data_IF_461445280112
#
_entry.id   IF_461445280112
#
_cell.length_a   1.000
_cell.length_b   1.000
_cell.length_c   1.000
_cell.angle_alpha   90.00
_cell.angle_beta   90.00
_cell.angle_gamma   90.00
#
_symmetry.space_group_name_H-M   'P 1'
#
loop_
_entity.id
_entity.type
_entity.pdbx_description
1 polymer ?
#
# COMPACT_ATOMS: atom_id res chain seq x y z
N UNK A 1 -12.83 -0.35 27.81
CA UNK A 1 -13.65 -0.50 26.63
C UNK A 1 -13.83 -1.76 26.85
N UNK A 2 -15.08 -1.98 26.41
CA UNK A 2 -16.07 -2.99 26.28
C UNK A 2 -15.66 -3.50 24.84
N UNK A 3 -15.04 -4.36 24.45
CA UNK A 3 -14.63 -4.13 22.91
C UNK A 3 -15.57 -4.90 22.37
N UNK A 4 -16.56 -5.65 22.92
CA UNK A 4 -17.57 -6.55 21.96
C UNK A 4 -18.94 -5.07 21.67
N UNK A 5 -18.82 -4.74 22.87
CA UNK A 5 -20.23 -3.25 22.74
C UNK A 5 -19.31 -2.28 22.12
N UNK A 6 -18.12 -2.14 21.48
CA UNK A 6 -17.39 -1.43 20.48
C UNK A 6 -17.44 -2.21 19.18
N UNK A 7 -17.24 -2.68 18.90
CA UNK A 7 -17.74 -3.73 17.55
C UNK A 7 -18.93 -3.93 17.06
N UNK A 8 -20.21 -3.99 18.02
CA UNK A 8 -21.38 -3.38 17.61
C UNK A 8 -22.22 -2.06 17.52
N UNK A 9 -21.43 -1.45 18.01
CA UNK A 9 -21.75 0.25 17.92
C UNK A 9 -20.86 0.21 16.41
N UNK A 10 -19.75 -0.03 16.26
CA UNK A 10 -19.09 0.38 14.98
C UNK A 10 -19.60 -0.59 13.32
N UNK A 11 -20.54 -1.56 14.11
CA UNK A 11 -21.10 -2.28 12.60
C UNK A 11 -22.67 -1.58 12.82
N UNK A 12 -23.42 -1.49 13.50
CA UNK A 12 -24.60 -0.44 13.53
C UNK A 12 -24.04 0.79 12.90
N UNK A 13 -22.91 1.60 13.15
CA UNK A 13 -22.85 2.67 12.47
C UNK A 13 -22.38 2.77 10.96
N UNK A 14 -21.84 1.83 10.80
CA UNK A 14 -21.54 1.42 9.06
C UNK A 14 -22.89 1.41 8.51
N UNK A 15 -23.65 1.00 8.70
CA UNK A 15 -25.08 0.49 8.13
C UNK A 15 -25.86 2.03 7.64
N UNK A 16 -25.85 2.75 8.38
CA UNK A 16 -25.95 4.60 8.41
C UNK A 16 -25.46 5.09 7.35
N UNK A 17 -23.95 4.57 7.32
CA UNK A 17 -23.05 5.62 6.85
C UNK A 17 -22.82 4.86 5.27
N UNK A 18 -23.57 3.71 5.23
CA UNK A 18 -23.46 2.50 3.85
C UNK A 18 -25.10 3.77 2.72
N UNK A 19 -25.83 4.07 3.90
CA UNK A 19 -26.89 5.22 3.18
C UNK A 19 -26.58 6.58 3.42
N UNK A 20 -25.24 6.95 3.29
CA UNK A 20 -25.43 8.62 3.28
C UNK A 20 -24.66 8.96 1.68
N UNK A 21 -25.81 10.08 1.56
CA UNK A 21 -25.23 10.65 0.44
C UNK A 21 -23.49 11.50 -0.01
N UNK A 22 -23.32 10.92 -0.72
CA UNK A 22 -21.79 11.61 -1.33
C UNK A 22 -21.10 13.13 -0.87
N UNK A 23 -22.33 14.06 -1.32
CA UNK A 23 -22.02 15.49 -0.91
C UNK A 23 -21.55 15.25 0.69
N UNK A 24 -22.98 14.53 1.73
CA UNK A 24 -22.39 15.18 3.12
C UNK A 24 -21.03 14.44 3.38
N UNK A 25 -20.62 13.01 2.65
CA UNK A 25 -19.39 12.89 2.62
C UNK A 25 -18.22 13.35 2.78
N UNK A 26 -18.10 14.25 1.41
CA UNK A 26 -17.64 15.18 0.66
C UNK A 26 -17.44 16.30 1.94
N UNK A 27 -18.71 17.24 2.20
CA UNK A 27 -18.37 17.95 3.19
C UNK A 27 -17.88 17.74 4.35
N UNK A 28 -18.10 16.42 4.87
CA UNK A 28 -17.42 15.93 6.25
C UNK A 28 -15.73 15.69 6.12
N UNK A 29 -15.23 15.10 5.04
CA UNK A 29 -13.99 14.99 4.77
C UNK A 29 -13.36 16.50 5.09
N UNK A 30 -13.71 17.59 3.89
CA UNK A 30 -12.81 19.08 4.02
C UNK A 30 -13.17 19.37 5.30
N UNK A 31 -14.18 19.31 5.92
CA UNK A 31 -14.38 20.39 7.26
C UNK A 31 -13.47 19.25 8.64
N UNK A 32 -12.64 17.68 8.47
CA UNK A 32 -11.47 17.40 9.06
C UNK A 32 -10.27 17.81 8.64
N UNK A 33 -10.29 18.30 7.00
CA UNK A 33 -9.15 18.78 6.91
C UNK A 33 -8.81 20.55 7.06
N UNK A 34 -9.98 21.12 7.51
CA UNK A 34 -10.08 22.44 8.26
C UNK A 34 -9.47 22.15 9.58
N UNK A 35 -10.45 21.26 10.31
CA UNK A 35 -9.99 21.17 11.59
C UNK A 35 -8.44 20.78 11.90
N UNK A 36 -7.84 20.35 10.89
CA UNK A 36 -6.46 19.54 11.29
C UNK A 36 -5.59 20.50 11.24
N UNK A 37 -5.56 21.47 10.08
CA UNK A 37 -5.20 22.89 10.00
C UNK A 37 -5.10 23.76 11.38
N UNK A 38 -6.40 23.77 11.83
CA UNK A 38 -7.19 24.46 12.96
C UNK A 38 -6.47 23.77 14.27
N UNK A 39 -6.35 22.83 14.47
CA UNK A 39 -6.02 22.05 15.81
C UNK A 39 -4.46 21.64 15.61
N UNK A 40 -3.96 22.45 14.53
CA UNK A 40 -2.28 21.41 14.83
C UNK A 40 -1.55 21.55 16.32
N UNK A 41 -1.48 22.48 16.69
CA UNK A 41 -0.46 22.24 17.89
C UNK A 41 -0.96 21.36 19.01
N UNK A 42 -2.79 21.00 19.25
CA UNK A 42 -3.10 19.85 19.77
C UNK A 42 -2.06 18.76 19.13
N UNK A 43 -2.36 18.51 18.15
CA UNK A 43 -1.82 17.49 17.25
C UNK A 43 -0.06 17.20 17.03
N UNK A 44 0.03 18.03 17.20
CA UNK A 44 1.94 18.47 17.46
C UNK A 44 2.26 18.01 19.25
N UNK A 45 1.88 18.15 19.90
CA UNK A 45 1.82 18.56 21.31
C UNK A 45 1.40 16.94 21.65
N UNK A 46 0.47 16.19 21.26
CA UNK A 46 0.47 14.78 21.46
C UNK A 46 1.18 14.18 20.68
N UNK A 47 1.77 14.20 19.56
CA UNK A 47 2.82 13.58 19.06
C UNK A 47 4.15 13.94 19.35
N UNK A 48 4.28 15.23 20.19
CA UNK A 48 5.61 15.36 20.70
C UNK A 48 5.30 14.51 21.97
N UNK A 49 4.77 13.66 22.67
CA UNK A 49 4.72 12.69 24.04
C UNK A 49 4.89 11.44 23.80
N UNK A 50 5.07 11.44 22.15
CA UNK A 50 4.83 10.03 21.85
C UNK A 50 6.47 10.01 21.18
N UNK A 51 7.52 10.90 20.95
CA UNK A 51 8.34 10.97 20.37
C UNK A 51 9.54 11.17 21.61
N UNK A 52 8.96 11.88 22.46
CA UNK A 52 10.03 11.69 23.79
C UNK A 52 9.59 10.60 24.23
N UNK A 53 9.54 9.36 24.21
CA UNK A 53 9.31 7.60 24.35
C UNK A 53 10.42 7.46 23.77
N UNK A 54 10.59 7.58 22.70
CA UNK A 54 11.53 7.33 21.02
C UNK A 54 12.74 7.45 21.21
N UNK A 55 13.74 6.95 21.06
CA UNK A 55 15.47 7.23 20.80
C UNK A 55 15.21 8.19 19.06
N UNK A 56 16.05 8.90 19.20
CA UNK A 56 16.28 9.64 17.77
C UNK A 56 16.74 8.48 16.54
N UNK A 57 17.79 7.83 17.55
CA UNK A 57 18.49 6.85 15.99
C UNK A 57 17.74 5.81 15.87
N UNK A 58 16.30 5.84 16.10
CA UNK A 58 15.21 4.32 15.99
C UNK A 58 14.45 4.73 14.59
N UNK A 59 14.63 3.52 13.24
CA UNK A 59 14.69 3.86 12.50
C UNK A 59 13.15 4.37 12.44
N UNK A 60 11.89 3.87 13.64
CA UNK A 60 10.81 4.09 13.23
C UNK A 60 10.78 5.62 13.75
N UNK A 61 11.94 6.64 14.04
CA UNK A 61 11.19 8.29 14.39
C UNK A 61 10.95 8.80 13.35
N UNK A 62 11.47 8.65 12.42
CA UNK A 62 11.12 9.42 11.07
C UNK A 62 9.34 9.41 10.63
N UNK A 63 9.07 8.39 10.64
CA UNK A 63 8.00 7.77 10.52
C UNK A 63 6.61 8.03 11.61
N UNK A 64 7.38 8.36 12.58
CA UNK A 64 6.24 8.56 13.74
C UNK A 64 6.09 10.21 13.55
N UNK A 65 7.17 11.04 13.25
CA UNK A 65 7.31 12.24 13.55
C UNK A 65 5.99 13.31 12.44
N UNK A 66 5.17 14.06 13.16
CA UNK A 66 4.44 14.81 12.29
C UNK A 66 5.29 16.39 12.50
N UNK A 67 4.85 16.80 11.56
CA UNK A 67 5.46 18.53 11.60
C UNK A 67 4.06 19.58 10.86
N UNK A 68 4.02 20.25 11.22
CA UNK A 68 3.21 21.09 10.36
C UNK A 68 3.24 21.20 8.90
N UNK A 69 4.14 20.75 8.34
CA UNK A 69 4.61 20.65 6.86
C UNK A 69 3.64 19.30 6.33
N UNK A 70 3.69 18.41 7.49
CA UNK A 70 3.31 16.80 7.41
C UNK A 70 1.83 17.36 7.27
N UNK A 71 1.02 17.66 8.75
CA UNK A 71 -0.48 18.04 8.76
C UNK A 71 -0.97 18.73 7.36
N UNK A 72 -0.26 19.75 6.85
CA UNK A 72 -1.01 20.16 5.84
C UNK A 72 -1.16 19.84 4.75
N UNK A 73 -0.02 18.76 4.40
CA UNK A 73 0.03 17.17 3.32
C UNK A 73 -1.20 16.90 3.32
N UNK A 74 -1.34 16.05 4.92
CA UNK A 74 -2.78 15.32 5.03
C UNK A 74 -4.15 16.05 5.06
N UNK A 75 -3.99 17.31 5.28
CA UNK A 75 -5.30 18.09 5.27
C UNK A 75 -5.57 18.24 3.75
N UNK A 76 -4.61 18.78 2.49
CA UNK A 76 -4.54 18.55 1.42
C UNK A 76 -4.63 17.26 0.90
N UNK A 77 -4.48 16.27 1.12
CA UNK A 77 -4.62 15.04 0.81
C UNK A 77 -6.26 14.41 0.67
N UNK A 78 -6.41 14.64 2.40
CA UNK A 78 -7.96 14.15 2.48
C UNK A 78 -9.15 15.21 1.59
N UNK A 79 -8.47 16.43 1.41
CA UNK A 79 -9.56 17.11 0.10
C UNK A 79 -9.22 16.90 -1.07
N UNK A 80 -8.54 16.42 -1.55
CA UNK A 80 -8.10 15.58 -2.96
C UNK A 80 -9.06 14.36 -2.87
N UNK A 81 -9.16 13.49 -1.67
CA UNK A 81 -10.15 12.29 -1.35
C UNK A 81 -11.63 12.95 -1.42
N UNK A 82 -11.95 14.40 -0.93
CA UNK A 82 -13.31 15.03 -0.90
C UNK A 82 -13.38 14.90 -2.33
N UNK A 83 -12.67 15.28 -3.09
CA UNK A 83 -13.08 15.31 -4.95
C UNK A 83 -12.85 14.44 -5.70
N UNK A 84 -12.52 13.16 -5.58
CA UNK A 84 -12.93 12.05 -6.19
C UNK A 84 -14.29 11.77 -6.40
N UNK A 85 -14.34 11.20 -7.09
CA UNK A 85 -16.05 10.81 -7.58
C UNK A 85 -16.49 9.13 -6.42
N UNK A 86 -17.45 9.10 -5.85
CA UNK A 86 -18.02 8.22 -4.65
C UNK A 86 -17.91 6.74 -5.68
N UNK A 87 -17.20 5.76 -5.02
CA UNK A 87 -16.70 4.55 -5.78
C UNK A 87 -18.28 3.94 -5.24
N UNK A 88 -19.11 4.38 -4.67
CA UNK A 88 -20.37 3.49 -4.46
C UNK A 88 -21.56 3.56 -5.04
N UNK A 89 -22.44 2.76 -6.09
CA UNK A 89 -23.76 2.53 -6.69
C UNK A 89 -23.29 2.49 -8.09
N UNK A 90 -21.74 2.22 -8.02
CA UNK A 90 -21.03 2.00 -9.91
C UNK A 90 -22.01 0.79 -10.61
N UNK A 91 -22.65 0.94 -11.45
CA UNK A 91 -23.06 -0.30 -11.92
C UNK A 91 -21.77 -0.81 -12.58
N UNK A 92 -21.45 -1.84 -12.64
CA UNK A 92 -20.16 -2.54 -13.10
C UNK A 92 -20.22 -3.92 -14.21
N UNK A 93 -21.67 -4.07 -14.78
CA UNK A 93 -21.90 -4.75 -15.40
C UNK A 93 -23.55 -5.20 -15.06
N UNK A 94 -24.01 -5.26 -16.57
CA UNK A 94 -25.85 -5.11 -16.29
C UNK A 94 -25.76 -6.16 -17.44
N UNK A 95 -27.09 -6.91 -17.51
CA UNK A 95 -27.41 -8.12 -18.88
C UNK A 95 -28.58 -8.75 -18.49
N UNK A 96 -29.84 -8.91 -19.23
CA UNK A 96 -30.49 -9.66 -18.99
C UNK A 96 -30.39 -11.52 -19.38
N UNK A 97 -30.89 -12.09 -18.78
CA UNK A 97 -30.87 -13.25 -18.44
C UNK A 97 -31.92 -14.35 -19.45
N UNK A 98 -31.53 -15.48 -20.09
CA UNK A 98 -32.66 -15.87 -20.62
C UNK A 98 -34.10 -16.30 -20.46
N UNK A 99 -34.00 -16.80 -18.79
CA UNK A 99 -34.80 -16.17 -17.72
C UNK A 99 -35.93 -14.85 -18.24
N UNK A 100 -35.35 -13.83 -18.59
CA UNK A 100 -36.12 -12.52 -18.64
C UNK A 100 -35.47 -11.54 -17.19
N UNK A 101 -34.75 -12.03 -16.23
CA UNK A 101 -34.12 -11.42 -15.20
C UNK A 101 -33.43 -10.74 -15.81
N UNK A 102 -33.55 -8.90 -15.37
CA UNK A 102 -32.37 -8.24 -15.18
C UNK A 102 -31.26 -8.13 -14.16
N UNK A 103 -30.09 -8.34 -14.43
CA UNK A 103 -28.99 -8.56 -13.74
C UNK A 103 -28.25 -7.35 -13.70
N UNK A 104 -27.71 -6.60 -12.30
CA UNK A 104 -26.86 -5.26 -12.19
C UNK A 104 -25.80 -6.05 -11.27
N UNK A 105 -24.28 -5.81 -11.70
CA UNK A 105 -23.32 -5.99 -10.65
C UNK A 105 -23.08 -4.33 -10.43
N UNK A 106 -23.17 -3.99 -8.61
CA UNK A 106 -23.39 -2.52 -8.31
C UNK A 106 -22.38 -2.71 -7.04
N UNK A 107 -21.38 -1.93 -7.09
CA UNK A 107 -20.26 -1.54 -5.82
C UNK A 107 -21.12 -0.89 -5.13
N UNK A 108 -20.49 -1.78 -3.38
CA UNK A 108 -20.88 -1.62 -2.20
C UNK A 108 -19.45 -1.69 -1.37
N UNK A 109 -20.00 -1.18 0.03
CA UNK A 109 -18.94 -1.07 0.58
C UNK A 109 -18.80 -2.47 1.12
N UNK A 110 -17.74 -2.62 1.97
CA UNK A 110 -17.48 -3.93 2.51
C UNK A 110 -18.56 -4.23 4.05
N UNK A 111 -18.49 -2.89 4.52
CA UNK A 111 -18.89 -2.00 5.83
C UNK A 111 -18.13 -2.00 7.17
N UNK A 112 -17.41 -2.92 7.85
CA UNK A 112 -16.63 -2.41 8.56
C UNK A 112 -14.88 -3.50 8.43
N UNK A 113 -14.23 -2.37 8.62
CA UNK A 113 -12.64 -2.79 8.33
C UNK A 113 -11.88 -1.97 8.83
N UNK A 114 -11.27 -3.14 9.76
CA UNK A 114 -10.14 -3.31 10.71
C UNK A 114 -8.88 -2.81 10.16
N UNK A 115 -7.84 -1.96 10.32
CA UNK A 115 -7.08 -1.62 9.77
C UNK A 115 -5.67 -1.98 11.34
N UNK A 116 -4.76 -2.68 11.21
CA UNK A 116 -3.68 -2.73 12.52
C UNK A 116 -2.69 -1.98 11.71
N UNK A 117 -1.96 -1.03 12.77
CA UNK A 117 -0.79 -0.23 11.81
C UNK A 117 0.39 -0.36 12.93
N UNK A 118 1.45 0.03 12.45
CA UNK A 118 2.81 0.31 13.42
C UNK A 118 3.30 2.04 13.14
N UNK A 119 3.58 2.73 14.64
CA UNK A 119 4.55 4.18 14.63
C UNK A 119 4.49 5.15 13.17
N UNK A 120 2.71 5.10 13.10
CA UNK A 120 2.42 6.06 11.64
C UNK A 120 1.08 6.60 11.97
N UNK A 121 1.51 7.85 12.69
CA UNK A 121 -0.17 8.49 12.79
C UNK A 121 -1.13 8.94 12.19
N UNK A 122 -0.32 9.39 10.73
CA UNK A 122 -0.66 9.58 9.72
C UNK A 122 -1.86 8.68 8.83
N UNK A 123 -1.52 7.28 9.00
CA UNK A 123 -2.70 6.22 8.99
C UNK A 123 -3.99 6.43 9.32
N UNK A 124 -4.19 6.94 10.42
CA UNK A 124 -5.18 7.32 11.20
C UNK A 124 -6.12 8.08 9.97
N UNK A 125 -5.87 9.05 9.58
CA UNK A 125 -6.52 9.94 8.84
C UNK A 125 -6.49 9.53 7.46
N UNK A 126 -5.50 8.89 7.14
CA UNK A 126 -5.66 8.32 5.43
C UNK A 126 -6.48 7.24 5.42
N UNK A 127 -6.75 6.45 6.79
CA UNK A 127 -7.51 5.08 6.94
C UNK A 127 -8.99 6.05 6.86
N UNK A 128 -9.26 6.65 7.56
CA UNK A 128 -10.60 7.60 7.88
C UNK A 128 -11.06 7.74 6.89
N UNK A 129 -10.33 8.62 5.55
CA UNK A 129 -10.69 9.47 4.77
C UNK A 129 -11.33 8.22 3.47
N UNK A 130 -10.00 7.47 3.34
CA UNK A 130 -10.46 6.25 2.31
C UNK A 130 -11.79 5.26 2.92
N UNK A 131 -11.98 4.77 4.60
CA UNK A 131 -12.80 4.33 4.40
C UNK A 131 -13.90 4.96 4.62
N UNK A 132 -14.41 6.64 4.87
CA UNK A 132 -15.45 7.11 5.01
C UNK A 132 -16.03 7.52 3.52
N UNK A 133 -14.75 8.17 2.94
CA UNK A 133 -15.70 8.08 1.18
C UNK A 133 -16.00 7.09 0.36
N UNK A 134 -15.39 5.69 1.03
CA UNK A 134 -15.88 4.39 0.53
C UNK A 134 -16.86 3.82 0.90
N UNK A 135 -17.86 4.49 2.18
CA UNK A 135 -18.90 3.90 3.08
C UNK A 135 -18.61 3.02 3.89
N UNK A 136 -17.25 2.44 4.53
CA UNK A 136 -17.11 1.66 5.30
C UNK A 136 -16.90 2.25 6.82
N UNK A 137 -17.35 2.08 7.81
CA UNK A 137 -16.74 2.19 9.17
C UNK A 137 -15.24 1.71 9.17
N UNK A 138 -14.19 2.05 10.30
CA UNK A 138 -13.21 1.74 10.21
C UNK A 138 -12.77 1.41 11.66
N UNK A 139 -11.84 0.42 12.22
CA UNK A 139 -11.63 0.35 13.09
C UNK A 139 -9.96 0.07 13.36
N UNK A 140 -9.47 1.32 14.08
CA UNK A 140 -7.83 1.55 13.90
C UNK A 140 -7.21 0.62 15.36
N UNK A 141 -6.22 0.30 14.99
CA UNK A 141 -5.80 -0.48 15.84
C UNK A 141 -4.22 -0.18 15.85
N UNK A 142 -3.77 0.79 16.52
CA UNK A 142 -2.36 1.52 16.45
C UNK A 142 -1.03 0.60 17.51
N UNK A 143 0.01 0.56 17.13
CA UNK A 143 1.01 0.62 17.61
C UNK A 143 1.18 1.43 19.38
N UNK A 144 1.54 0.85 20.39
CA UNK A 144 1.60 1.98 22.09
C UNK A 144 3.20 3.17 21.31
N UNK A 145 3.30 3.07 20.38
CA UNK A 145 4.44 4.05 19.92
C UNK A 145 4.23 4.95 19.18
N UNK A 146 2.36 5.13 18.99
CA UNK A 146 1.76 6.12 18.48
C UNK A 146 0.86 6.84 19.41
N UNK A 147 0.25 6.05 20.36
CA UNK A 147 -0.60 6.28 21.28
C UNK A 147 -1.94 7.34 21.27
N UNK A 148 -0.97 8.64 21.57
CA UNK A 148 -1.09 9.66 21.98
C UNK A 148 -1.62 10.57 20.71
N UNK A 149 -0.81 10.26 19.90
CA UNK A 149 -1.23 10.92 18.33
C UNK A 149 -2.16 10.54 17.82
N UNK A 150 -2.74 9.09 18.08
CA UNK A 150 -3.65 8.43 17.50
C UNK A 150 -4.84 9.03 18.20
N UNK A 151 -5.13 8.80 19.57
CA UNK A 151 -5.97 9.32 20.08
C UNK A 151 -6.10 11.07 20.14
N UNK A 152 -5.35 11.50 20.06
CA UNK A 152 -6.05 12.95 19.59
C UNK A 152 -6.20 13.13 18.04
N UNK A 153 -5.81 12.33 17.21
CA UNK A 153 -6.74 11.99 15.95
C UNK A 153 -7.92 12.11 16.06
N UNK A 154 -8.28 10.73 16.64
CA UNK A 154 -9.50 10.58 16.41
C UNK A 154 -10.47 11.26 17.12
N UNK A 155 -10.06 11.78 18.31
CA UNK A 155 -10.81 12.88 18.91
C UNK A 155 -11.04 13.89 18.04
N UNK A 156 -10.37 14.49 17.18
CA UNK A 156 -10.33 15.37 16.65
C UNK A 156 -11.40 15.30 15.34
N UNK A 157 -11.27 13.59 14.98
CA UNK A 157 -12.28 13.00 13.59
C UNK A 157 -13.70 13.21 14.57
N UNK A 158 -14.08 12.35 15.49
CA UNK A 158 -15.25 12.53 16.46
C UNK A 158 -15.76 14.04 16.49
N UNK A 159 -15.32 14.88 16.89
CA UNK A 159 -15.96 16.17 17.24
C UNK A 159 -16.18 16.71 15.76
N UNK A 160 -15.69 16.56 14.86
CA UNK A 160 -16.36 16.72 13.51
C UNK A 160 -17.69 15.96 12.68
N UNK A 161 -17.48 14.82 13.28
CA UNK A 161 -18.50 14.35 12.76
C UNK A 161 -19.74 14.40 14.11
N UNK A 162 -19.55 15.01 15.24
CA UNK A 162 -20.56 14.85 16.23
C UNK A 162 -21.36 16.46 15.44
N UNK A 163 -20.38 17.40 15.31
CA UNK A 163 -21.14 18.54 14.57
C UNK A 163 -21.93 18.30 13.13
N UNK A 164 -21.68 17.49 13.01
CA UNK A 164 -22.22 16.87 11.11
C UNK A 164 -23.85 16.18 12.04
N UNK A 165 -23.76 16.04 13.07
CA UNK A 165 -24.66 14.92 13.57
C UNK A 165 -24.47 13.42 12.78
N UNK A 166 -23.29 12.63 12.51
CA UNK A 166 -22.70 11.33 12.21
C UNK A 166 -22.79 10.55 13.48
N UNK A 167 -22.84 9.61 13.60
CA UNK A 167 -22.67 8.43 14.97
C UNK A 167 -20.42 8.44 14.77
N UNK A 168 -20.22 8.61 15.68
CA UNK A 168 -19.04 8.48 16.07
C UNK A 168 -18.75 7.50 15.75
N UNK A 169 -19.14 6.45 15.98
CA UNK A 169 -18.62 4.78 15.93
C UNK A 169 -18.67 4.80 14.53
N UNK A 170 -18.78 5.59 13.46
CA UNK A 170 -17.93 5.03 12.31
C UNK A 170 -16.48 4.83 11.98
N UNK A 171 -15.88 5.59 12.84
CA UNK A 171 -14.31 5.08 13.68
C UNK A 171 -14.00 5.20 14.58
N UNK A 172 -13.83 4.03 15.20
CA UNK A 172 -12.78 3.59 16.58
C UNK A 172 -11.82 3.28 16.64
N UNK A 173 -11.09 3.97 17.50
CA UNK A 173 -9.80 3.73 18.02
C UNK A 173 -9.55 2.56 18.66
N UNK A 174 -8.81 1.27 19.11
CA UNK A 174 -8.95 0.44 20.19
C UNK A 174 -7.91 0.91 20.95
N UNK A 175 -7.61 0.33 22.28
CA UNK A 175 -6.43 0.41 23.36
C UNK A 175 -5.10 -0.27 22.41
N UNK A 176 -3.87 0.69 22.67
CA UNK A 176 -2.50 -0.13 22.41
C UNK A 176 -2.16 -1.34 22.45
N UNK A 177 -2.94 -2.34 23.32
CA UNK A 177 -2.93 -3.13 24.26
C UNK A 177 -2.91 -4.98 23.19
N UNK A 178 -2.38 -5.74 22.88
CA UNK A 178 -2.65 -6.91 22.80
C UNK A 178 -3.53 -7.87 22.62
N UNK A 179 -4.33 -7.86 23.70
CA UNK A 179 -5.56 -8.57 23.95
C UNK A 179 -7.16 -7.92 22.63
N UNK A 180 -6.61 -6.66 23.03
CA UNK A 180 -7.34 -5.11 21.54
C UNK A 180 -6.85 -6.04 20.56
N UNK A 181 -5.60 -6.40 20.29
CA UNK A 181 -5.48 -7.19 18.97
C UNK A 181 -6.07 -8.22 18.75
N UNK A 182 -5.91 -9.18 19.85
CA UNK A 182 -6.25 -10.86 19.10
C UNK A 182 -8.05 -10.59 19.16
N UNK A 183 -8.44 -9.52 19.83
CA UNK A 183 -10.15 -9.50 19.85
C UNK A 183 -10.62 -8.66 18.22
N UNK A 184 -9.80 -8.08 17.59
CA UNK A 184 -9.89 -7.54 16.68
C UNK A 184 -10.20 -8.80 15.48
N UNK A 185 -8.74 -9.30 15.72
CA UNK A 185 -8.15 -10.72 14.52
C UNK A 185 -9.47 -11.32 14.72
N UNK A 186 -10.16 -11.59 16.05
CA UNK A 186 -11.18 -12.76 15.68
C UNK A 186 -12.51 -12.07 15.93
N UNK A 187 -12.57 -11.02 15.53
CA UNK A 187 -14.00 -10.16 15.51
C UNK A 187 -15.07 -10.64 14.17
N UNK A 188 -15.11 -12.20 13.98
CA UNK A 188 -16.10 -12.43 12.70
C UNK A 188 -17.13 -11.67 12.86
N UNK A 189 -18.25 -11.34 12.09
CA UNK A 189 -19.28 -11.32 12.03
C UNK A 189 -19.17 -9.73 12.95
N UNK A 190 -18.63 -8.80 12.76
CA UNK A 190 -18.65 -7.88 13.27
C UNK A 190 -17.82 -6.65 12.42
N UNK A 191 -16.66 -7.21 11.75
CA UNK A 191 -15.07 -6.90 11.28
C UNK A 191 -15.69 -7.77 10.00
N UNK A 192 -15.62 -7.23 8.60
CA UNK A 192 -15.71 -7.75 7.21
C UNK A 192 -14.26 -7.94 6.65
N UNK A 193 -12.99 -7.09 7.05
CA UNK A 193 -12.30 -7.10 6.61
C UNK A 193 -11.08 -6.52 7.30
N UNK A 194 -9.44 -7.10 7.81
CA UNK A 194 -8.46 -6.64 7.94
C UNK A 194 -7.52 -6.12 7.36
N UNK A 195 -6.40 -5.23 7.72
CA UNK A 195 -5.73 -4.43 6.41
C UNK A 195 -4.49 -4.27 7.45
N UNK A 196 -3.62 -4.94 7.37
CA UNK A 196 -2.42 -5.15 8.28
C UNK A 196 -1.21 -3.74 7.53
N UNK A 197 -0.59 -2.54 8.61
CA UNK A 197 0.18 -1.51 7.71
C UNK A 197 1.38 -1.57 8.65
N UNK A 198 2.60 -2.39 8.09
CA UNK A 198 3.85 -2.37 9.59
C UNK A 198 4.67 -3.26 8.47
N UNK A 199 5.38 -3.70 9.61
CA UNK A 199 6.76 -4.52 9.42
C UNK A 199 6.17 -5.85 8.54
N UNK A 200 7.04 -7.01 8.25
CA UNK A 200 6.39 -7.78 7.63
C UNK A 200 6.20 -8.89 8.73
N UNK A 201 6.89 -9.13 10.55
CA UNK A 201 6.11 -9.79 10.96
C UNK A 201 5.04 -9.32 11.37
N UNK A 202 4.96 -8.23 11.37
CA UNK A 202 3.16 -7.93 11.67
C UNK A 202 2.11 -8.12 10.32
N UNK A 203 2.99 -7.93 9.42
CA UNK A 203 1.66 -8.26 8.34
C UNK A 203 1.47 -10.16 8.50
N UNK A 204 2.68 -10.71 8.74
CA UNK A 204 2.60 -12.58 8.63
C UNK A 204 2.08 -12.88 9.52
N UNK A 205 2.17 -12.45 11.22
CA UNK A 205 1.32 -12.36 12.37
C UNK A 205 -0.33 -12.57 12.04
N UNK A 206 -0.48 -11.48 10.89
CA UNK A 206 -1.97 -11.37 11.09
C UNK A 206 -2.72 -11.91 10.37
N UNK A 207 -1.78 -12.17 9.44
CA UNK A 207 -2.30 -13.39 8.33
C UNK A 207 -2.33 -15.05 8.87
N UNK A 208 -1.71 -14.93 9.70
CA UNK A 208 -1.57 -16.71 10.39
C UNK A 208 -2.47 -16.44 11.53
N UNK A 209 -3.31 -15.56 12.52
CA UNK A 209 -3.48 -15.44 13.29
C UNK A 209 -5.00 -15.15 12.93
N UNK A 210 -5.23 -13.80 12.11
CA UNK A 210 -6.46 -13.78 11.66
C UNK A 210 -7.73 -14.74 11.22
N UNK A 211 -8.99 -14.88 12.01
CA UNK A 211 -10.16 -15.33 11.14
C UNK A 211 -11.26 -14.58 10.63
N UNK A 212 -11.17 -13.50 10.27
CA UNK A 212 -11.67 -12.14 9.67
C UNK A 212 -10.55 -12.00 8.55
N UNK A 213 -11.38 -12.09 7.47
CA UNK A 213 -10.79 -11.58 6.22
C UNK A 213 -9.43 -10.82 5.85
N UNK A 214 -8.05 -10.75 5.06
CA UNK A 214 -7.20 -10.25 5.54
C UNK A 214 -6.58 -10.07 3.88
N UNK A 215 -6.93 -8.91 4.17
CA UNK A 215 -6.49 -7.84 2.53
C UNK A 215 -4.42 -7.65 3.01
N UNK A 216 -3.92 -8.56 2.46
CA UNK A 216 -1.95 -8.33 3.38
C UNK A 216 -1.40 -7.08 2.06
N UNK A 217 -0.80 -6.09 2.88
CA UNK A 217 0.50 -5.58 1.80
C UNK A 217 1.30 -5.89 2.18
N UNK A 218 2.17 -6.80 1.23
CA UNK A 218 2.77 -7.42 1.09
C UNK A 218 4.43 -6.55 1.41
N UNK A 219 5.70 -7.21 1.27
CA UNK A 219 6.89 -7.01 1.41
C UNK A 219 7.36 -6.68 0.19
N UNK A 220 8.13 -5.57 -0.20
CA UNK A 220 8.46 -5.43 -1.82
C UNK A 220 9.84 -5.57 -2.44
N UNK A 221 9.89 -6.53 -2.62
CA UNK A 221 10.81 -7.25 -3.09
C UNK A 221 10.99 -7.00 -4.80
N UNK A 222 11.22 -5.96 -5.55
CA UNK A 222 11.68 -5.36 -6.72
C UNK A 222 12.65 -5.67 -7.67
N UNK A 223 12.74 -6.19 -8.80
CA UNK A 223 13.76 -6.14 -9.85
C UNK A 223 13.24 -5.48 -10.76
N UNK A 224 14.01 -5.07 -11.47
CA UNK A 224 14.49 -4.50 -12.61
C UNK A 224 15.26 -5.35 -13.93
N UNK A 225 15.00 -6.09 -13.90
CA UNK A 225 15.79 -6.87 -15.60
C UNK A 225 15.92 -5.82 -17.07
N UNK A 226 17.24 -5.67 -16.97
CA UNK A 226 18.05 -4.96 -17.99
C UNK A 226 18.15 -6.10 -18.90
N UNK A 227 17.25 -6.33 -20.25
CA UNK A 227 17.63 -7.22 -20.99
C UNK A 227 18.88 -7.03 -22.56
N UNK A 228 19.27 -7.84 -23.17
CA UNK A 228 20.52 -7.31 -24.13
C UNK A 228 19.75 -6.32 -24.95
N UNK A 229 18.77 -6.08 -25.37
CA UNK A 229 18.36 -4.91 -26.16
C UNK A 229 17.69 -4.09 -25.31
N UNK A 230 18.01 -3.85 -24.16
CA UNK A 230 18.14 -2.59 -23.36
C UNK A 230 18.73 -1.18 -23.69
N UNK A 231 18.43 -0.28 -23.92
CA UNK A 231 18.76 1.55 -23.93
C UNK A 231 19.46 1.78 -22.59
N UNK A 232 21.11 2.32 -22.64
CA UNK A 232 21.97 2.18 -21.35
C UNK A 232 21.00 3.49 -21.16
N UNK A 233 21.07 4.59 -21.54
CA UNK A 233 20.52 5.73 -21.20
C UNK A 233 19.31 5.54 -20.52
N UNK A 234 17.89 5.23 -21.07
CA UNK A 234 17.13 4.47 -20.31
C UNK A 234 17.30 4.10 -19.09
N UNK A 235 18.08 2.51 -19.03
CA UNK A 235 18.41 2.03 -18.30
C UNK A 235 19.00 2.79 -16.89
N UNK A 236 19.87 3.32 -17.10
CA UNK A 236 20.87 3.92 -16.12
C UNK A 236 19.42 4.62 -15.45
N UNK A 237 19.12 5.78 -16.11
CA UNK A 237 17.74 6.76 -15.01
C UNK A 237 16.87 5.95 -14.93
N UNK A 238 16.26 4.80 -15.27
CA UNK A 238 15.20 3.71 -14.30
C UNK A 238 15.92 3.10 -13.26
N UNK A 239 16.90 2.72 -13.78
CA UNK A 239 17.86 1.60 -12.59
C UNK A 239 18.14 2.77 -10.82
N UNK A 240 18.64 3.93 -11.62
CA UNK A 240 19.04 4.93 -10.20
C UNK A 240 17.62 5.70 -10.06
N UNK A 241 16.16 5.49 -10.71
CA UNK A 241 15.55 6.30 -9.83
C UNK A 241 14.71 5.34 -8.72
N UNK A 242 14.68 4.12 -9.93
CA UNK A 242 13.90 3.19 -8.99
C UNK A 242 14.80 2.48 -7.48
N UNK A 243 15.89 3.06 -7.73
CA UNK A 243 16.78 2.98 -6.20
C UNK A 243 16.83 3.87 -5.64
N UNK A 244 17.37 5.13 -5.89
CA UNK A 244 17.54 6.14 -5.07
C UNK A 244 16.46 7.06 -4.93
N UNK A 245 15.95 7.65 -5.29
CA UNK A 245 14.28 8.41 -5.40
C UNK A 245 13.76 8.06 -4.04
N UNK A 246 13.95 7.10 -3.42
CA UNK A 246 13.75 7.00 -1.69
C UNK A 246 13.38 5.61 -1.45
N UNK A 247 14.59 4.69 -0.54
CA UNK A 247 14.78 3.67 -0.60
C UNK A 247 13.90 2.98 0.48
N UNK A 248 13.29 3.73 1.46
CA UNK A 248 12.42 3.27 2.33
C UNK A 248 11.22 3.06 2.49
N UNK A 249 10.67 2.81 1.09
CA UNK A 249 9.61 2.08 0.43
C UNK A 249 9.41 0.96 -0.46
N UNK A 250 8.66 0.21 -0.13
CA UNK A 250 8.12 -0.99 -1.08
C UNK A 250 8.22 -1.39 -2.78
N UNK A 251 7.74 -0.02 -3.17
CA UNK A 251 8.13 -0.03 -4.37
C UNK A 251 9.70 0.42 -5.38
N UNK A 252 10.80 0.22 -3.87
CA UNK A 252 12.00 0.70 -4.25
C UNK A 252 12.59 -0.45 -4.52
N UNK A 253 13.96 -0.73 -5.96
CA UNK A 253 14.24 -1.46 -6.58
C UNK A 253 15.36 -2.15 -5.86
N UNK A 254 15.23 -3.57 -5.28
CA UNK A 254 16.52 -4.70 -4.61
C UNK A 254 16.97 -5.05 -5.81
N UNK A 255 16.65 -5.54 -6.86
CA UNK A 255 17.71 -6.32 -7.39
C UNK A 255 17.81 -5.90 -8.39
N UNK A 256 18.53 -6.16 -9.19
CA UNK A 256 18.96 -5.78 -10.64
C UNK A 256 19.54 -6.70 -11.11
N UNK A 257 18.27 -7.50 -12.03
CA UNK A 257 19.15 -8.86 -13.25
C UNK A 257 19.59 -8.07 -14.51
N UNK A 258 20.44 -8.94 -14.63
CA UNK A 258 21.49 -7.86 -16.17
C UNK A 258 21.94 -9.26 -16.88
N UNK A 259 21.26 -8.78 -18.08
CA UNK A 259 21.37 -9.64 -19.17
C UNK A 259 23.08 -9.80 -19.47
N UNK A 260 23.67 -10.84 -19.69
CA UNK A 260 25.21 -11.56 -19.71
C UNK A 260 25.99 -10.53 -20.56
N UNK A 261 25.21 -10.83 -21.94
CA UNK A 261 26.04 -9.78 -23.23
C UNK A 261 26.30 -8.35 -22.21
N UNK A 262 25.31 -7.82 -21.70
CA UNK A 262 25.65 -6.61 -21.14
C UNK A 262 26.41 -6.11 -19.92
N UNK A 263 27.51 -7.01 -19.77
CA UNK A 263 28.26 -6.46 -18.39
C UNK A 263 29.24 -5.27 -18.91
N UNK A 264 29.48 -5.76 -19.98
CA UNK A 264 30.47 -4.20 -20.44
C UNK A 264 29.51 -2.72 -19.89
N UNK A 265 28.67 -2.70 -20.25
CA UNK A 265 27.58 -1.79 -19.42
C UNK A 265 27.11 -1.65 -18.15
N UNK A 266 27.34 -2.22 -16.99
CA UNK A 266 27.69 -2.73 -15.48
C UNK A 266 27.44 -1.34 -15.09
N UNK A 267 29.34 -1.10 -15.30
CA UNK A 267 29.65 0.58 -14.83
C UNK A 267 29.10 1.60 -14.99
N UNK A 268 28.74 2.11 -15.92
CA UNK A 268 27.99 2.52 -16.52
C UNK A 268 26.53 2.74 -16.01
N UNK A 269 26.36 1.85 -16.10
CA UNK A 269 24.35 1.74 -15.58
C UNK A 269 24.45 1.91 -14.10
N UNK A 270 25.34 1.53 -13.11
CA UNK A 270 25.26 1.86 -11.88
C UNK A 270 26.26 2.87 -10.94
N UNK A 271 26.93 3.85 -11.92
CA UNK A 271 27.64 5.25 -11.69
C UNK A 271 26.46 6.08 -11.24
N UNK A 272 25.10 6.34 -11.29
CA UNK A 272 24.88 7.40 -10.33
C UNK A 272 24.53 6.50 -8.83
N UNK A 273 24.27 5.38 -9.12
CA UNK A 273 24.00 4.92 -7.89
C UNK A 273 25.47 4.85 -6.64
N UNK A 274 26.72 5.06 -7.16
CA UNK A 274 27.40 5.79 -6.17
C UNK A 274 27.86 6.79 -5.52
N UNK A 275 27.02 8.03 -6.28
CA UNK A 275 26.40 9.00 -5.80
C UNK A 275 26.08 9.14 -4.67
N UNK A 276 24.91 8.54 -4.54
CA UNK A 276 23.80 8.28 -3.48
C UNK A 276 24.49 6.96 -2.45
N UNK A 277 25.94 6.81 -3.01
CA UNK A 277 26.70 5.70 -1.99
C UNK A 277 25.88 4.55 -1.45
N UNK A 278 25.43 3.75 -2.57
CA UNK A 278 24.34 2.77 -2.59
C UNK A 278 25.16 1.27 -2.78
N UNK A 279 25.21 0.42 -1.54
CA UNK A 279 25.82 -0.72 -1.47
C UNK A 279 25.27 -1.79 -2.34
N UNK A 280 26.32 -2.32 -3.45
CA UNK A 280 26.14 -3.51 -4.31
C UNK A 280 26.52 -4.43 -3.75
N UNK A 281 25.53 -5.75 -3.57
CA UNK A 281 25.83 -7.05 -3.07
C UNK A 281 25.80 -7.61 -4.98
N UNK A 282 26.88 -8.09 -5.34
CA UNK A 282 27.02 -8.81 -7.08
C UNK A 282 27.42 -10.03 -6.84
N UNK A 283 26.97 -10.74 -8.18
CA UNK A 283 27.41 -12.14 -8.43
C UNK A 283 28.93 -12.22 -8.86
N UNK A 284 29.35 -13.14 -9.11
CA UNK A 284 30.78 -12.78 -9.68
C UNK A 284 30.70 -12.38 -11.16
N UNK A 285 30.48 -12.81 -11.98
CA UNK A 285 30.65 -11.72 -13.35
C UNK A 285 30.31 -10.18 -13.15
N UNK A 286 29.16 -10.06 -12.23
CA UNK A 286 28.82 -8.72 -12.18
C UNK A 286 30.08 -7.69 -10.89
N UNK A 287 30.39 -8.97 -10.15
CA UNK A 287 31.31 -8.61 -9.05
C UNK A 287 32.26 -7.61 -9.75
N UNK A 288 33.52 -8.84 -11.02
CA UNK A 288 34.31 -8.52 -12.11
C UNK A 288 33.95 -7.35 -12.76
N UNK A 289 33.01 -6.98 -13.79
CA UNK A 289 32.82 -6.03 -14.29
C UNK A 289 32.78 -4.42 -13.75
N UNK A 290 32.72 -4.40 -12.29
CA UNK A 290 32.87 -3.48 -11.37
C UNK A 290 33.88 -3.13 -10.60
N UNK A 291 34.95 -3.65 -10.22
CA UNK A 291 35.63 -3.93 -9.91
C UNK A 291 36.72 -3.30 -10.37
N UNK A 292 36.85 -1.80 -9.60
CA UNK A 292 37.91 -0.83 -10.33
C UNK A 292 37.30 0.41 -11.02
N UNK A 293 35.95 0.05 -11.04
CA UNK A 293 35.23 0.91 -11.95
C UNK A 293 33.59 1.62 -11.09
N UNK A 294 33.08 0.87 -9.70
CA UNK A 294 32.43 1.37 -8.43
C UNK A 294 33.34 1.12 -7.02
N UNK A 295 33.02 2.19 -6.21
CA UNK A 295 34.29 2.26 -5.09
C UNK A 295 33.95 1.27 -4.28
N UNK A 296 35.25 0.28 -4.00
CA UNK A 296 35.53 -0.99 -3.36
C UNK A 296 34.69 -0.73 -2.16
N UNK A 297 34.41 0.10 -1.38
CA UNK A 297 33.96 0.10 -0.08
C UNK A 297 32.37 0.01 0.28
N UNK A 298 31.99 0.03 -1.56
CA UNK A 298 30.37 -0.04 -1.62
C UNK A 298 30.16 -1.56 -2.22
N UNK A 299 31.09 -1.89 -2.57
CA UNK A 299 30.89 -3.20 -3.83
C UNK A 299 31.01 -4.27 -2.62
N UNK A 300 30.49 -5.50 -2.89
CA UNK A 300 30.47 -6.56 -2.01
C UNK A 300 30.03 -8.22 -2.24
N UNK A 301 30.17 -9.14 -2.16
CA UNK A 301 29.84 -10.56 -2.85
C UNK A 301 28.14 -10.34 -2.82
N UNK A 302 27.71 -10.71 -3.52
CA UNK A 302 25.96 -11.41 -3.10
C UNK A 302 25.96 -12.90 -2.77
N UNK A 303 25.25 -12.97 -1.51
CA UNK A 303 24.60 -14.65 -1.38
C UNK A 303 23.40 -14.64 -1.86
N UNK A 304 22.89 -15.85 -1.32
CA UNK A 304 21.02 -16.27 -1.87
C UNK A 304 20.39 -15.36 -0.86
N UNK A 305 20.51 -15.13 0.33
CA UNK A 305 20.00 -14.19 1.04
C UNK A 305 20.00 -12.53 0.27
N UNK A 306 21.03 -12.12 -0.62
CA UNK A 306 20.88 -10.92 -0.52
C UNK A 306 19.88 -11.01 -1.86
N UNK A 307 19.50 -11.86 -2.92
CA UNK A 307 18.49 -12.02 -3.68
C UNK A 307 17.04 -12.03 -3.33
N UNK A 308 16.58 -12.60 -1.90
CA UNK A 308 15.44 -12.42 -1.27
C UNK A 308 15.13 -11.51 0.22
N UNK A 309 15.72 -10.07 0.07
CA UNK A 309 15.69 -9.13 0.94
C UNK A 309 15.29 -7.72 0.11
N UNK A 310 14.30 -7.60 1.21
CA UNK A 310 14.03 -5.90 0.94
C UNK A 310 14.40 -5.20 1.76
N UNK A 311 15.59 -4.23 1.25
CA UNK A 311 16.81 -3.63 2.05
C UNK A 311 15.75 -2.64 2.34
N UNK A 312 14.90 -2.08 2.14
CA UNK A 312 14.48 -0.44 2.91
C UNK A 312 15.56 0.62 3.04
N UNK A 313 16.97 0.27 2.44
CA UNK A 313 18.29 1.13 2.44
C UNK A 313 18.83 1.38 0.94
N UNK A 314 19.87 2.48 1.31
CA UNK A 314 20.90 2.37 -0.01
C UNK A 314 21.53 1.32 -0.59
N UNK A 315 21.00 0.03 -0.47
CA UNK A 315 21.04 -1.74 -1.23
C UNK A 315 20.54 -1.79 -1.79
N UNK A 316 21.42 -2.72 -2.83
CA UNK A 316 20.46 -3.39 -3.93
C UNK A 316 22.26 -4.84 -4.13
N UNK A 317 21.05 -5.90 -4.67
CA UNK A 317 21.34 -6.64 -5.51
C UNK A 317 21.36 -6.94 -6.88
N UNK A 318 22.81 -7.60 -7.48
CA UNK A 318 22.84 -7.51 -8.79
C UNK A 318 23.08 -9.13 -8.69
N UNK A 319 22.51 -9.43 -9.97
CA UNK A 319 22.51 -11.10 -10.65
C UNK A 319 22.71 -10.60 -12.12
N UNK A 320 23.64 -11.69 -12.73
CA UNK A 320 23.20 -11.83 -14.19
C UNK A 320 22.98 -12.88 -14.58
N UNK A 321 21.93 -12.92 -15.91
CA UNK A 321 21.46 -13.60 -16.47
C UNK A 321 22.17 -13.82 -17.75
N UNK A 322 21.48 -15.08 -18.35
CA UNK A 322 21.62 -15.38 -19.70
C UNK A 322 20.36 -15.07 -20.53
N UNK A 323 19.64 -14.80 -20.15
CA UNK A 323 17.94 -14.50 -21.31
C UNK A 323 17.03 -13.94 -20.28
N UNK A 324 15.73 -13.43 -20.42
CA UNK A 324 14.31 -13.01 -19.95
C UNK A 324 13.75 -14.66 -19.11
N UNK A 325 14.16 -15.57 -19.64
CA UNK A 325 13.57 -16.69 -18.87
C UNK A 325 14.16 -16.89 -17.42
N UNK A 326 15.41 -16.89 -17.61
CA UNK A 326 16.56 -17.03 -16.23
C UNK A 326 15.93 -15.73 -15.42
N UNK A 327 15.87 -14.65 -16.23
CA UNK A 327 14.98 -13.24 -15.22
C UNK A 327 13.90 -13.85 -14.92
N UNK A 328 12.45 -14.41 -15.49
CA UNK A 328 11.38 -14.85 -14.83
C UNK A 328 11.45 -15.36 -14.01
N UNK A 329 12.44 -16.54 -14.01
CA UNK A 329 12.54 -17.74 -12.97
C UNK A 329 13.48 -17.42 -11.72
N UNK A 330 14.12 -16.34 -11.85
CA UNK A 330 14.73 -15.86 -10.76
C UNK A 330 13.76 -14.73 -9.98
N UNK A 331 12.92 -13.97 -10.81
CA UNK A 331 11.85 -13.31 -10.02
C UNK A 331 10.80 -14.40 -8.87
N UNK A 332 10.27 -15.42 -9.63
CA UNK A 332 9.68 -16.47 -9.12
C UNK A 332 10.19 -16.78 -8.00
N UNK A 333 11.32 -16.87 -8.06
CA UNK A 333 12.06 -17.46 -6.88
C UNK A 333 12.36 -16.72 -6.01
N UNK A 334 12.64 -15.16 -5.84
CA UNK A 334 12.86 -14.15 -4.95
C UNK A 334 11.97 -13.04 -4.62
N UNK A 335 11.22 -12.75 -6.11
CA UNK A 335 10.06 -11.96 -6.04
C UNK A 335 9.04 -12.17 -4.96
N UNK A 336 8.81 -10.64 -4.54
CA UNK A 336 7.43 -10.70 -3.32
C UNK A 336 6.33 -10.68 -4.31
N UNK A 337 6.37 -10.52 -5.70
CA UNK A 337 5.18 -10.36 -6.30
C UNK A 337 4.37 -8.95 -6.64
N UNK A 338 5.26 -8.06 -6.47
CA UNK A 338 5.01 -6.87 -5.89
C UNK A 338 5.13 -5.76 -7.04
N UNK A 339 6.30 -5.68 -8.04
CA UNK A 339 6.73 -4.82 -8.72
C UNK A 339 7.83 -5.12 -9.47
N UNK A 340 7.79 -5.40 -11.00
CA UNK A 340 8.87 -5.92 -12.00
C UNK A 340 9.15 -5.18 -13.20
N UNK A 341 10.05 -5.09 -13.37
CA UNK A 341 10.50 -4.03 -14.71
C UNK A 341 11.08 -4.94 -15.28
N UNK A 342 11.35 -4.73 -16.94
CA UNK A 342 12.34 -4.90 -17.92
C UNK A 342 12.61 -3.59 -18.51
N UNK A 343 13.41 -3.11 -18.85
CA UNK A 343 14.04 -2.34 -19.41
C UNK A 343 14.75 -2.90 -21.07
N UNK A 344 13.93 -2.57 -22.39
CA UNK A 344 14.42 -3.15 -23.27
C UNK A 344 13.73 -3.04 -24.51
N UNK A 345 14.66 -2.75 -26.27
CA UNK A 345 13.86 -2.74 -27.20
C UNK A 345 13.32 -3.21 -27.69
N UNK A 346 13.11 -4.58 -27.21
CA UNK A 346 12.92 -6.04 -28.11
C UNK A 346 11.21 -5.98 -27.66
N UNK A 347 10.65 -6.07 -28.04
CA UNK A 347 8.87 -6.25 -28.44
C UNK A 347 8.50 -7.27 -27.96
N UNK A 348 9.24 -8.09 -28.41
CA UNK A 348 9.10 -9.80 -27.67
C UNK A 348 9.64 -10.36 -26.71
N UNK A 349 10.59 -9.70 -26.14
CA UNK A 349 11.06 -9.70 -24.54
C UNK A 349 9.92 -9.44 -23.92
N UNK A 350 9.65 -8.15 -24.44
CA UNK A 350 8.64 -7.21 -23.74
C UNK A 350 7.34 -8.10 -23.13
N UNK A 351 6.65 -8.52 -24.49
CA UNK A 351 5.78 -9.56 -24.65
C UNK A 351 5.65 -10.76 -23.87
N UNK A 352 6.74 -11.16 -23.57
CA UNK A 352 7.11 -12.37 -23.04
C UNK A 352 7.02 -11.99 -21.25
N UNK A 353 8.17 -10.76 -21.43
CA UNK A 353 7.90 -10.81 -19.46
C UNK A 353 6.93 -10.38 -18.95
N UNK A 354 6.22 -9.33 -19.63
CA UNK A 354 4.50 -8.73 -18.85
C UNK A 354 3.72 -10.32 -19.19
N UNK A 355 3.63 -11.30 -19.52
CA UNK A 355 3.03 -12.34 -19.85
C UNK A 355 3.46 -13.44 -19.07
N UNK A 356 4.86 -13.02 -18.66
CA UNK A 356 5.25 -14.70 -17.92
C UNK A 356 5.32 -13.92 -16.36
N UNK A 357 5.85 -12.91 -16.05
CA UNK A 357 5.94 -12.25 -14.64
C UNK A 357 4.39 -12.01 -14.25
N UNK A 358 4.10 -13.02 -12.82
CA UNK A 358 2.82 -12.77 -12.55
C UNK A 358 2.95 -12.03 -10.70
N UNK A 359 3.66 -10.42 -11.06
CA UNK A 359 3.07 -9.34 -10.05
C UNK A 359 2.09 -8.55 -10.21
N UNK A 360 2.31 -7.54 -8.88
CA UNK A 360 0.79 -6.73 -9.08
C UNK A 360 1.27 -5.94 -10.13
N UNK A 361 2.66 -5.01 -9.97
CA UNK A 361 2.95 -3.98 -11.25
C UNK A 361 3.59 -4.91 -12.26
N UNK A 362 3.47 -4.78 -13.30
CA UNK A 362 4.89 -4.95 -14.32
C UNK A 362 5.02 -3.97 -15.47
N UNK A 363 6.07 -3.61 -15.69
CA UNK A 363 6.60 -2.02 -16.01
C UNK A 363 7.59 -2.41 -17.49
N UNK A 364 7.27 -1.93 -18.47
CA UNK A 364 8.06 -1.57 -19.85
C UNK A 364 8.87 -0.34 -19.45
N UNK A 365 10.34 -0.28 -19.74
CA UNK A 365 11.06 0.83 -19.62
C UNK A 365 10.06 2.36 -18.88
N UNK A 366 10.11 1.94 -17.54
CA UNK A 366 9.64 2.26 -16.66
C UNK A 366 9.91 2.51 -14.68
N UNK A 367 10.33 2.99 -14.23
CA UNK A 367 10.98 2.73 -12.93
C UNK A 367 9.98 1.71 -11.99
N UNK A 368 9.48 0.86 -11.35
CA UNK A 368 8.88 0.51 -10.28
C UNK A 368 8.71 1.69 -9.28
N UNK A 369 9.60 2.81 -8.91
CA UNK A 369 8.78 3.54 -8.14
C UNK A 369 7.88 3.83 -8.42
N UNK A 370 6.93 4.32 -9.91
CA UNK A 370 5.47 4.59 -9.91
C UNK A 370 4.55 3.65 -9.50
N UNK A 371 4.58 2.84 -8.85
CA UNK A 371 3.82 2.18 -8.08
C UNK A 371 3.33 2.45 -6.86
N UNK A 372 2.31 3.59 -6.76
CA UNK A 372 1.58 4.56 -6.13
C UNK A 372 0.83 4.92 -6.66
N UNK A 373 -0.44 5.09 -5.72
CA UNK A 373 -1.82 5.39 -6.16
C UNK A 373 -1.72 6.86 -6.80
N UNK A 374 -1.10 7.95 -6.00
CA UNK A 374 -1.18 8.95 -6.67
C UNK A 374 -0.84 8.93 -8.20
N UNK A 375 0.36 8.21 -8.39
CA UNK A 375 1.03 8.44 -9.65
C UNK A 375 -0.06 7.39 -10.68
N UNK A 376 -0.68 6.11 -10.70
CA UNK A 376 -1.69 5.74 -10.65
C UNK A 376 -3.12 6.34 -11.26
N UNK A 377 -3.11 7.50 -10.60
CA UNK A 377 -3.88 8.35 -10.94
C UNK A 377 -5.51 7.90 -9.84
N UNK A 378 -4.81 7.06 -8.85
CA UNK A 378 -6.33 6.80 -7.91
C UNK A 378 -6.27 7.95 -6.61
N UNK A 379 -5.85 8.89 -6.62
CA UNK A 379 -5.63 10.25 -5.58
C UNK A 379 -5.04 9.81 -4.48
N UNK A 380 -5.44 8.37 -3.67
CA UNK A 380 -4.74 7.99 -2.68
C UNK A 380 -4.99 6.59 -2.34
N UNK A 381 -4.10 5.58 -1.51
CA UNK A 381 -4.13 4.79 -1.09
C UNK A 381 -3.91 4.12 -0.09
N UNK A 382 -4.54 3.08 0.69
CA UNK A 382 -4.94 2.36 1.99
C UNK A 382 -2.91 1.18 1.53
N UNK A 383 -2.84 0.91 0.56
CA UNK A 383 -1.81 0.06 0.67
C UNK A 383 -1.50 -0.54 -0.51
N UNK A 384 -0.37 -1.31 -1.13
CA UNK A 384 -0.44 -1.97 -1.92
C UNK A 384 -0.49 -3.46 -2.15
N UNK A 385 -1.54 -4.15 -2.51
CA UNK A 385 -1.49 -5.67 -2.08
C UNK A 385 -0.88 -6.40 -3.56
N UNK A 386 -0.07 -7.59 -2.79
CA UNK A 386 0.54 -8.68 -3.55
C UNK A 386 -0.34 -9.80 -3.72
N UNK A 387 -1.50 -10.02 -3.27
CA UNK A 387 -2.00 -10.88 -3.12
C UNK A 387 -3.25 -11.03 -4.63
N UNK A 388 -3.76 -12.44 -4.55
CA UNK A 388 -4.99 -12.15 -5.68
C UNK A 388 -5.96 -12.52 -5.76
N UNK A 389 -6.28 -13.15 -4.12
CA UNK A 389 -7.67 -12.74 -3.79
C UNK A 389 -8.15 -11.00 -3.53
N UNK A 390 -9.33 -10.52 -4.23
CA UNK A 390 -9.91 -9.01 -4.06
C UNK A 390 -9.03 -8.35 -5.22
N UNK A 391 -8.04 -7.10 -3.93
CA UNK A 391 -7.28 -5.86 -4.95
C UNK A 391 -6.14 -6.68 -4.70
N UNK A 392 -5.48 -6.50 -5.67
CA UNK A 392 -3.76 -6.13 -5.93
C UNK A 392 -3.39 -5.23 -6.65
N UNK A 393 -1.88 -4.80 -6.04
CA UNK A 393 -1.79 -3.81 -6.55
C UNK A 393 -1.94 -2.24 -5.89
N UNK A 394 -1.87 -1.01 -6.18
CA UNK A 394 -2.33 -0.06 -5.44
C UNK A 394 -3.71 0.07 -4.91
N UNK A 395 -4.45 -0.02 -3.86
CA UNK A 395 -5.74 -0.16 -3.21
C UNK A 395 -6.04 1.29 -3.21
N UNK A 396 -6.86 1.98 -4.03
CA UNK A 396 -7.62 3.50 -3.70
C UNK A 396 -9.39 3.02 -3.50
N UNK A 397 -9.71 4.17 -3.39
CA UNK A 397 -11.16 3.97 -3.31
C UNK A 397 -12.23 3.00 -4.28
N UNK A 398 -11.60 2.52 -4.99
CA UNK A 398 -12.70 1.28 -5.82
C UNK A 398 -12.09 -0.21 -5.23
N UNK A 399 -11.04 -0.50 -4.64
CA UNK A 399 -10.23 -1.18 -4.04
C UNK A 399 -11.43 -1.67 -2.76
N UNK A 400 -11.67 -0.21 -1.62
CA UNK A 400 -12.31 -0.12 -0.77
C UNK A 400 -13.92 -0.83 -0.99
N UNK A 401 -14.18 -1.47 -2.03
CA UNK A 401 -15.61 -1.92 -2.42
C UNK A 401 -15.67 -2.93 -2.82
N UNK A 402 -16.52 -3.88 -2.47
CA UNK A 402 -17.12 -5.30 -3.16
C UNK A 402 -18.42 -4.52 -4.11
N UNK A 403 -19.03 -5.86 -4.46
CA UNK A 403 -20.07 -5.36 -4.83
C UNK A 403 -21.44 -6.22 -4.75
N UNK A 404 -22.32 -6.21 -4.86
CA UNK A 404 -23.70 -7.05 -4.79
C UNK A 404 -24.68 -7.08 -6.36
N UNK A 405 -25.01 -8.26 -6.73
CA UNK A 405 -25.91 -8.39 -7.82
C UNK A 405 -27.75 -7.87 -6.73
N UNK A 406 -28.00 -7.38 -7.72
CA UNK A 406 -29.35 -6.11 -7.96
C UNK A 406 -30.24 -7.25 -9.05
N UNK A 407 -31.31 -8.00 -8.51
CA UNK A 407 -31.79 -8.77 -9.62
C UNK A 407 -33.54 -8.16 -9.75
N UNK A 408 -33.92 -8.03 -10.83
CA UNK A 408 -35.15 -7.19 -11.26
C UNK A 408 -35.70 -8.69 -12.32
N UNK A 409 -36.91 -9.07 -11.70
CA UNK A 409 -37.54 -9.74 -12.25
C UNK A 409 -39.28 -9.02 -12.57
N UNK A 410 -39.93 -10.05 -12.95
CA UNK A 410 -41.61 -9.08 -13.77
C UNK A 410 -42.41 -10.59 -13.32
N UNK A 411 -42.34 -11.47 -12.22
CA UNK A 411 -42.59 -12.42 -12.30
C UNK A 411 -42.25 -13.84 -12.22
N UNK A 412 -41.06 -13.92 -12.93
CA UNK A 412 -40.67 -15.57 -13.30
C UNK A 412 -40.58 -16.24 -12.12
N UNK A 413 -40.59 -17.34 -12.57
CA UNK A 413 -40.38 -18.26 -11.44
C UNK A 413 -39.57 -19.64 -12.27
N UNK A 414 -38.47 -20.00 -11.13
CA UNK A 414 -37.62 -21.32 -11.61
C UNK A 414 -38.96 -22.62 -11.79
N UNK A 415 -38.51 -23.33 -13.51
CA UNK A 415 -39.61 -24.27 -13.03
C UNK A 415 -38.55 -25.44 -12.72
N UNK A 416 -39.08 -26.56 -12.28
CA UNK A 416 -38.78 -27.65 -11.44
C UNK A 416 -38.46 -28.54 -12.45
#
# INVERSE_FOLDING_TARGET
>A
MNLNETFKAVRAASRKLAMMDAQTINTVLCAVADKIEEKTDVLLKANQEDLLRMETSNPKYDRLKLTQERLEGIAADMRQVASLPSPLGIVREAYTVPSGLRLQKVSVPFGVVGVIYEARPNVSFDVFSLCLKSGNASILKGGSDADASNRAIVQLIHEVLEEFGIDSHVVELLPSTREATEALLHAEGWVDLIIPRGSSNLIQYVRHEATVPVIETGAGICHTYFDKAGDLTKGTAIVNNAKTRRVSVCNAMDCLLLHRARLADLPALCAPLAESRVILYADEPAYQALEGNYPAELLQPATLESYGTEFLDYKMAIKTVNDVVEAVTHIYTYGSGHSECIVTEDKEAAAFFTRAVDAACVYVNAPTSFTDGAQFGLGAEIGISTQKLHARGPMGLREMTTYKLIVEGDGQVRKK
#
